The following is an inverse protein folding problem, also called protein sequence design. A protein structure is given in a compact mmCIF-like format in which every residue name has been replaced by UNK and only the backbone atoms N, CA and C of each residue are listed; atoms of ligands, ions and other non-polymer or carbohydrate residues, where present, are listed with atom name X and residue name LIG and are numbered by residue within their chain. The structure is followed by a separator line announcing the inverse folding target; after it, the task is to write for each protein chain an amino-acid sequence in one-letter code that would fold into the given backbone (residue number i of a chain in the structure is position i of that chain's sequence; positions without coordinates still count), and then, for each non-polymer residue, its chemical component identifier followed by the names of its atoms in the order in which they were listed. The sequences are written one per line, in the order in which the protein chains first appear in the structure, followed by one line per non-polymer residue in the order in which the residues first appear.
data_IF_157367469136
#
_entry.id   IF_157367469136
#
_cell.length_a   1.000
_cell.length_b   1.000
_cell.length_c   1.000
_cell.angle_alpha   90.00
_cell.angle_beta   90.00
_cell.angle_gamma   90.00
#
_symmetry.space_group_name_H-M   'P 1'
#
loop_
_entity.id
_entity.type
_entity.pdbx_description
1 polymer ?
#
# COMPACT_ATOMS: atom_id res chain seq x y z
N UNK A 1 -8.83 -11.27 -6.28
CA UNK A 1 -7.81 -11.88 -7.27
C UNK A 1 -7.04 -12.73 -6.12
N UNK A 2 -6.99 -14.20 -6.56
CA UNK A 2 -6.09 -14.85 -6.10
C UNK A 2 -4.91 -15.24 -5.44
N UNK A 3 -3.98 -15.59 -5.09
CA UNK A 3 -2.64 -15.54 -4.60
C UNK A 3 -1.86 -16.26 -6.20
N UNK A 4 -0.63 -15.80 -6.33
CA UNK A 4 0.13 -16.32 -7.43
C UNK A 4 -0.15 -15.72 -8.61
N UNK A 5 -1.27 -14.51 -9.01
CA UNK A 5 -1.49 -14.79 -10.20
C UNK A 5 -0.72 -13.34 -10.32
N UNK A 6 -0.48 -13.33 -11.74
CA UNK A 6 0.38 -12.38 -12.84
C UNK A 6 -1.09 -11.44 -12.93
N UNK A 7 -0.52 -9.87 -12.36
CA UNK A 7 -1.16 -8.50 -12.82
C UNK A 7 -0.37 -7.60 -12.86
N UNK A 8 -0.85 -7.21 -14.76
CA UNK A 8 -0.05 -6.46 -15.47
C UNK A 8 -1.05 -4.73 -14.99
N UNK A 9 -0.26 -4.09 -14.16
CA UNK A 9 -0.62 -2.77 -13.98
C UNK A 9 0.03 -1.89 -14.97
N UNK A 10 -0.63 -0.67 -16.10
CA UNK A 10 -0.30 0.02 -16.94
C UNK A 10 -1.14 1.33 -16.40
N UNK A 11 0.58 2.19 -17.00
CA UNK A 11 0.32 4.13 -16.33
C UNK A 11 1.01 3.97 -17.67
N UNK A 12 0.79 5.70 -18.13
CA UNK A 12 1.27 5.96 -19.01
C UNK A 12 2.93 6.21 -19.21
N UNK A 13 3.44 6.09 -18.52
CA UNK A 13 4.89 5.97 -18.69
C UNK A 13 5.50 4.23 -18.86
N UNK A 14 4.88 3.43 -18.25
CA UNK A 14 5.69 2.31 -17.83
C UNK A 14 4.25 1.42 -17.66
N UNK A 15 4.93 0.07 -17.80
CA UNK A 15 3.88 -1.43 -17.56
C UNK A 15 5.08 -1.90 -16.45
N UNK A 16 3.98 -2.56 -15.24
CA UNK A 16 4.57 -3.33 -14.67
C UNK A 16 3.96 -4.38 -14.22
N UNK A 17 4.53 -5.97 -14.34
CA UNK A 17 3.99 -7.46 -13.64
C UNK A 17 4.19 -7.11 -12.13
N UNK A 18 3.30 -7.56 -11.87
CA UNK A 18 2.85 -7.70 -10.02
C UNK A 18 2.50 -8.88 -9.52
N UNK A 19 3.47 -9.79 -9.02
CA UNK A 19 3.20 -11.11 -8.39
C UNK A 19 1.82 -11.18 -7.25
N UNK A 20 0.80 -11.18 -7.28
CA UNK A 20 -0.27 -11.52 -6.13
C UNK A 20 0.70 -12.38 -4.67
N UNK A 21 0.84 -11.83 -3.67
CA UNK A 21 0.87 -12.53 -2.72
C UNK A 21 0.37 -13.68 -2.25
N UNK A 22 -1.00 -12.74 -1.82
CA UNK A 22 -1.91 -13.48 -0.97
C UNK A 22 -3.50 -13.08 -1.70
N UNK A 23 -4.57 -13.70 -1.52
CA UNK A 23 -5.80 -13.54 -1.44
C UNK A 23 -6.32 -11.86 -1.34
N UNK A 24 -6.42 -11.42 -2.45
CA UNK A 24 -6.74 -9.98 -2.68
C UNK A 24 -8.38 -9.64 -2.80
N UNK A 25 -9.05 -9.44 -1.77
CA UNK A 25 -10.79 -8.98 -2.36
C UNK A 25 -10.79 -8.39 -3.17
N UNK A 26 -11.85 -7.84 -3.96
CA UNK A 26 -12.77 -6.85 -4.68
C UNK A 26 -12.69 -5.13 -3.81
N UNK A 27 -12.07 -4.05 -4.41
CA UNK A 27 -11.86 -3.30 -3.58
C UNK A 27 -10.51 -2.70 -2.64
N UNK A 28 -9.98 -3.84 -2.23
CA UNK A 28 -8.39 -3.68 -1.87
C UNK A 28 -7.60 -3.39 -2.24
N UNK A 29 -6.81 -3.23 -1.36
CA UNK A 29 -5.59 -2.71 -2.15
C UNK A 29 -3.96 -3.47 -2.19
N UNK A 30 -3.23 -3.24 -3.27
CA UNK A 30 -1.46 -4.45 -3.17
C UNK A 30 -0.88 -3.32 -3.44
N UNK A 31 0.24 -3.47 -3.34
CA UNK A 31 1.50 -2.50 -3.50
C UNK A 31 2.11 -3.11 -4.75
N UNK A 32 2.65 -1.68 -5.50
CA UNK A 32 2.88 -2.15 -6.53
C UNK A 32 4.47 -1.98 -6.93
N UNK A 33 4.63 -1.52 -5.92
CA UNK A 33 6.09 -1.43 -5.09
C UNK A 33 6.54 -2.00 -3.97
N UNK A 34 8.12 -2.02 -3.35
CA UNK A 34 8.08 -2.54 -1.79
C UNK A 34 8.09 -1.12 -1.53
N UNK A 35 7.23 -1.54 -0.34
CA UNK A 35 7.28 -0.12 0.91
C UNK A 35 7.77 -0.82 2.02
N UNK A 36 9.04 0.09 2.19
CA UNK A 36 9.90 -0.28 3.93
C UNK A 36 8.68 0.53 4.83
N UNK A 37 8.76 -0.19 5.89
CA UNK A 37 8.50 0.10 7.36
C UNK A 37 8.43 1.68 7.33
N UNK A 38 7.28 2.62 7.90
CA UNK A 38 7.34 4.06 7.80
C UNK A 38 7.60 5.00 7.16
N UNK A 39 7.73 4.06 5.49
CA UNK A 39 7.37 4.74 4.65
C UNK A 39 6.07 4.85 4.20
N UNK A 40 5.79 6.20 3.25
CA UNK A 40 4.37 6.72 2.85
C UNK A 40 3.79 6.12 1.90
N UNK A 41 2.40 5.92 2.34
CA UNK A 41 2.04 5.25 1.28
C UNK A 41 0.75 5.74 0.42
N UNK A 42 1.31 6.08 -0.61
CA UNK A 42 0.75 6.62 -1.97
C UNK A 42 -0.30 6.01 -2.48
N UNK A 43 -1.50 7.12 -2.89
CA UNK A 43 -2.50 6.58 -3.81
C UNK A 43 -3.07 7.81 -4.60
N UNK A 44 -3.32 7.82 -5.78
CA UNK A 44 -3.58 9.27 -6.68
C UNK A 44 -2.77 10.41 -6.21
N UNK A 45 -1.24 10.53 -5.74
CA UNK A 45 -0.75 11.59 -5.58
C UNK A 45 -0.82 11.85 -4.50
N UNK A 46 -2.04 11.47 -3.29
CA UNK A 46 -1.57 11.70 -1.97
C UNK A 46 -1.20 11.04 -1.04
N UNK A 47 -0.77 11.41 0.10
CA UNK A 47 0.05 10.38 0.94
C UNK A 47 -1.82 9.77 1.95
N UNK A 48 -2.24 8.44 1.83
CA UNK A 48 -2.81 7.62 2.74
C UNK A 48 -2.34 7.20 4.45
N UNK A 49 -1.02 7.31 4.63
CA UNK A 49 -0.96 6.74 5.50
C UNK A 49 0.50 6.24 5.48
N UNK A 50 1.18 5.79 6.18
CA UNK A 50 2.51 5.06 6.79
C UNK A 50 2.53 3.70 6.84
N UNK A 51 3.65 3.01 6.21
CA UNK A 51 3.53 1.10 6.36
C UNK A 51 3.93 0.70 8.24
N UNK A 52 3.05 0.73 8.41
CA UNK A 52 3.32 -0.35 9.81
C UNK A 52 4.33 -1.24 9.99
N UNK A 53 4.38 -2.04 8.87
CA UNK A 53 5.50 -3.04 8.91
C UNK A 53 5.75 -2.83 7.19
N UNK A 54 7.62 -3.85 7.02
CA UNK A 54 7.78 -4.02 5.70
C UNK A 54 6.54 -4.66 4.62
N UNK A 55 5.59 -4.16 3.64
CA UNK A 55 5.12 -4.36 2.86
C UNK A 55 6.00 -4.93 1.05
N UNK A 56 6.11 -5.87 0.90
CA UNK A 56 6.50 -6.45 -0.37
C UNK A 56 5.82 -6.32 -1.49
N UNK A 57 6.04 -6.19 -3.14
CA UNK A 57 5.62 -5.86 -3.93
C UNK A 57 4.66 -7.26 -4.24
N UNK A 58 3.28 -6.62 -4.34
CA UNK A 58 2.13 -7.31 -4.49
C UNK A 58 1.17 -7.92 -3.14
N UNK A 59 1.74 -7.68 -1.79
CA UNK A 59 1.18 -7.67 -0.70
C UNK A 59 -0.14 -7.05 -0.86
N UNK A 60 -0.94 -7.82 -0.10
CA UNK A 60 -2.13 -6.75 0.28
C UNK A 60 -1.90 -5.43 1.47
N UNK A 61 -2.61 -4.33 1.00
CA UNK A 61 -2.24 -3.66 1.58
C UNK A 61 -4.01 -2.39 2.34
N UNK A 62 -3.45 -2.83 3.48
CA UNK A 62 -5.09 -2.79 4.82
C UNK A 62 -4.74 -2.28 5.56
N UNK A 63 -5.68 -1.95 6.52
CA UNK A 63 -5.68 -1.37 8.14
C UNK A 63 -4.60 -2.66 8.73
N UNK A 64 -4.29 -3.65 8.78
CA UNK A 64 -3.49 -4.54 9.57
C UNK A 64 -1.76 -4.05 9.10
N UNK A 65 -1.46 -3.15 8.24
CA UNK A 65 0.03 -2.69 7.47
C UNK A 65 -0.45 -1.06 7.17
N UNK A 66 -0.90 -0.53 7.18
CA UNK A 66 -1.45 0.71 6.85
C UNK A 66 -1.99 1.44 8.23
N UNK A 67 -1.26 2.30 8.23
CA UNK A 67 -1.49 3.31 9.76
C UNK A 67 -2.02 4.96 9.31
N UNK A 68 -2.61 5.48 8.92
CA UNK A 68 -3.25 6.72 9.07
C UNK A 68 -2.25 7.55 9.67
N UNK A 69 -1.88 8.44 9.21
CA UNK A 69 -0.90 9.28 9.26
C UNK A 69 -1.85 10.58 10.22
N UNK A 70 -2.07 10.51 11.44
CA UNK A 70 -3.56 11.14 12.28
C UNK A 70 -2.62 12.53 12.15
N UNK A 71 -3.77 13.47 11.64
CA UNK A 71 -3.49 15.08 11.91
C UNK A 71 -3.69 15.17 13.21
N UNK A 72 -2.61 16.32 13.91
CA UNK A 72 -1.80 16.47 14.89
C UNK A 72 -2.97 17.26 15.48
N UNK A 73 -4.04 16.80 16.16
CA UNK A 73 -5.38 17.21 17.04
C UNK A 73 -4.95 18.18 18.32
N UNK A 74 -4.76 18.86 18.13
CA UNK A 74 -4.09 19.39 19.25
C UNK A 74 -3.39 18.94 20.61
N UNK A 75 -2.42 18.79 20.73
CA UNK A 75 -1.31 18.04 21.37
C UNK A 75 -1.37 19.17 22.49
N UNK A 76 -2.23 19.43 23.69
CA UNK A 76 -2.17 20.08 24.72
C UNK A 76 -0.80 19.89 25.36
N UNK A 77 0.39 20.57 24.84
CA UNK A 77 1.67 20.93 25.67
C UNK A 77 1.76 20.58 26.73
N UNK A 78 1.99 19.57 27.71
CA UNK A 78 2.27 19.66 29.07
C UNK A 78 3.09 20.90 29.13
#
# INVERSE_FOLDING_TARGET
MPANTSVVVKSDLEELVVPILEPIRFGHKFAVKAIKQGEDIIKYGEVIGAASAFIPIGAHVHVHNLEGKKRKGDKIAE
#
